data_IF_674798468438
#
_entry.id   IF_674798468438
#
_cell.length_a   1.000
_cell.length_b   1.000
_cell.length_c   1.000
_cell.angle_alpha   90.00
_cell.angle_beta   90.00
_cell.angle_gamma   90.00
#
_symmetry.space_group_name_H-M   'P 1'
#
loop_
_entity.id
_entity.type
_entity.pdbx_description
1 polymer ?
#
# COMPACT_ATOMS: atom_id res chain seq x y z
N UNK A 1 -0.81 -9.83 9.61
CA UNK A 1 -1.34 -10.50 8.58
C UNK A 1 -2.82 -10.51 9.05
N UNK A 2 -3.26 -10.89 9.71
CA UNK A 2 -4.94 -11.07 10.40
C UNK A 2 -5.68 -9.91 10.32
N UNK A 3 -5.14 -9.02 10.54
CA UNK A 3 -6.05 -7.41 10.50
C UNK A 3 -5.85 -7.18 9.41
N UNK A 4 -5.36 -7.22 8.28
CA UNK A 4 -5.56 -6.57 6.45
C UNK A 4 -6.55 -7.63 6.42
N UNK A 5 -6.53 -9.12 6.24
CA UNK A 5 -7.10 -9.58 5.90
C UNK A 5 -8.44 -9.92 6.36
N UNK A 6 -8.69 -9.65 7.93
CA UNK A 6 -9.83 -9.10 8.07
C UNK A 6 -10.65 -8.05 7.48
N UNK A 7 -9.91 -6.99 7.09
CA UNK A 7 -10.59 -5.83 6.29
C UNK A 7 -11.00 -6.29 4.60
N UNK A 8 -10.04 -7.17 4.54
CA UNK A 8 -10.09 -7.68 2.82
C UNK A 8 -11.06 -8.81 2.49
N UNK A 9 -10.83 -9.52 3.33
CA UNK A 9 -11.53 -10.83 3.10
C UNK A 9 -13.23 -11.11 3.98
N UNK A 10 -13.10 -10.88 5.64
CA UNK A 10 -14.10 -11.19 5.90
C UNK A 10 -14.78 -9.10 6.04
N UNK A 11 -14.69 -8.31 4.72
CA UNK A 11 -15.23 -7.07 4.35
C UNK A 11 -15.62 -6.67 5.88
N UNK A 12 -15.05 -6.48 7.04
CA UNK A 12 -15.26 -6.06 7.99
C UNK A 12 -14.65 -4.59 8.15
N UNK A 13 -15.66 -3.24 8.38
CA UNK A 13 -15.08 -2.22 8.77
C UNK A 13 -14.27 -1.57 9.49
N UNK A 14 -13.19 -0.70 8.45
CA UNK A 14 -11.78 -0.28 9.20
C UNK A 14 -12.04 0.41 10.94
N UNK A 15 -13.60 0.55 11.10
CA UNK A 15 -13.84 1.44 12.39
C UNK A 15 -14.39 0.25 12.88
N UNK A 16 -14.75 -0.73 12.52
CA UNK A 16 -14.50 -2.09 13.78
C UNK A 16 -13.06 -2.67 13.81
N UNK A 17 -12.40 -3.07 12.82
CA UNK A 17 -11.19 -3.44 13.21
C UNK A 17 -10.09 -2.43 13.73
N UNK A 18 -10.29 -1.04 13.66
CA UNK A 18 -9.38 -0.03 14.18
C UNK A 18 -10.03 -0.62 15.88
N UNK A 19 -10.77 -0.71 16.41
CA UNK A 19 -11.53 -0.62 17.44
C UNK A 19 -10.98 -2.01 18.22
N UNK A 20 -10.95 -3.05 17.76
CA UNK A 20 -11.10 -4.47 17.56
C UNK A 20 -9.12 -4.38 17.96
N UNK A 21 -8.52 -4.30 17.39
CA UNK A 21 -6.97 -4.62 17.41
C UNK A 21 -6.36 -3.13 18.05
N UNK A 22 -6.78 -2.34 18.65
CA UNK A 22 -6.61 -0.31 19.02
C UNK A 22 -5.10 -0.30 17.98
N UNK A 23 -5.86 -0.37 16.74
CA UNK A 23 -5.02 0.63 15.54
C UNK A 23 -5.48 1.58 14.95
N UNK A 24 -4.79 2.79 14.70
CA UNK A 24 -5.12 3.08 14.10
C UNK A 24 -5.92 3.39 12.18
N UNK A 25 -6.85 4.15 12.16
CA UNK A 25 -7.52 4.07 10.61
C UNK A 25 -6.08 4.33 9.59
N UNK A 26 -5.66 5.48 9.92
CA UNK A 26 -5.06 5.63 8.90
C UNK A 26 -3.45 4.79 8.51
N UNK A 27 -2.82 4.11 9.55
CA UNK A 27 -2.12 2.39 9.93
C UNK A 27 -3.25 1.63 9.14
N UNK A 28 -4.19 1.11 9.54
CA UNK A 28 -4.92 0.19 8.56
C UNK A 28 -5.05 0.43 7.11
N UNK A 29 -5.30 1.93 6.72
CA UNK A 29 -5.02 2.52 4.85
C UNK A 29 -4.03 1.97 4.48
N UNK A 30 -3.17 2.63 5.55
CA UNK A 30 -1.32 2.04 4.73
C UNK A 30 -0.85 0.71 4.95
N UNK A 31 -1.33 -0.13 5.00
CA UNK A 31 -1.30 -1.65 5.35
C UNK A 31 -2.11 -2.26 4.92
N UNK A 32 -3.34 -1.44 3.78
CA UNK A 32 -4.06 -2.20 2.81
C UNK A 32 -3.59 -1.63 1.55
N UNK A 33 -3.15 -0.37 1.41
CA UNK A 33 -2.35 0.18 -0.08
C UNK A 33 -1.10 -0.63 -0.12
N UNK A 34 -0.17 -1.04 1.17
CA UNK A 34 1.25 -1.83 0.77
C UNK A 34 0.70 -3.36 0.23
N UNK A 35 -0.47 -3.74 0.77
CA UNK A 35 -0.70 -5.00 0.60
C UNK A 35 -1.20 -5.04 -1.02
N UNK A 36 -2.16 -4.16 -1.42
CA UNK A 36 -2.36 -4.28 -2.67
C UNK A 36 -1.63 -3.95 -3.81
N UNK A 37 -0.47 -3.42 -3.22
CA UNK A 37 0.36 -3.20 -4.05
C UNK A 37 1.48 -3.99 -4.42
N UNK A 38 2.03 -4.66 -2.76
CA UNK A 38 3.19 -5.45 -3.10
C UNK A 38 2.69 -7.10 -2.20
N UNK A 39 1.35 -6.86 -2.01
CA UNK A 39 1.14 -8.50 -1.39
C UNK A 39 1.98 -8.33 -0.01
N UNK A 40 2.05 -9.71 0.31
CA UNK A 40 2.31 -9.79 1.81
C UNK A 40 3.53 -9.36 2.25
N UNK A 41 4.46 -8.69 0.92
CA UNK A 41 6.43 -8.50 1.29
C UNK A 41 6.10 -6.78 1.28
N UNK A 42 4.49 -6.48 0.93
CA UNK A 42 4.50 -5.06 1.08
C UNK A 42 4.14 -4.59 3.01
N UNK A 43 3.99 -5.83 3.85
CA UNK A 43 3.42 -5.31 5.10
C UNK A 43 4.88 -5.86 5.72
N UNK A 44 5.80 -6.41 5.04
CA UNK A 44 7.17 -6.72 5.62
C UNK A 44 7.74 -5.26 6.15
N UNK A 45 8.42 -5.07 7.36
CA UNK A 45 9.78 -3.78 7.26
C UNK A 45 10.97 -3.93 6.56
N UNK A 46 10.66 -3.05 5.68
CA UNK A 46 11.70 -2.65 4.63
C UNK A 46 12.97 -2.07 5.89
N UNK A 47 14.00 -2.73 5.37
CA UNK A 47 15.46 -2.77 6.17
C UNK A 47 16.34 -2.09 5.63
N UNK A 48 15.71 -1.67 3.96
CA UNK A 48 16.64 -1.08 3.13
C UNK A 48 15.83 -0.27 2.54
N UNK A 49 16.54 0.59 1.33
CA UNK A 49 15.60 1.07 0.26
C UNK A 49 15.20 0.12 -0.74
N UNK A 50 14.32 0.73 -2.14
CA UNK A 50 13.84 -0.13 -2.86
C UNK A 50 14.15 -0.02 -3.92
N UNK A 51 15.13 -0.71 -4.55
CA UNK A 51 15.82 -0.32 -5.79
C UNK A 51 14.72 -0.67 -6.89
N UNK A 52 15.20 0.79 -7.60
CA UNK A 52 14.32 0.72 -8.98
C UNK A 52 15.32 0.98 -9.75
N UNK A 53 15.16 -0.22 -10.84
CA UNK A 53 15.87 -0.27 -12.15
C UNK A 53 15.71 1.36 -12.94
N UNK A 54 16.97 1.49 -13.61
CA UNK A 54 16.89 2.59 -14.89
C UNK A 54 15.76 2.77 -15.29
N UNK A 55 15.54 1.96 -16.30
CA UNK A 55 14.33 1.72 -16.96
C UNK A 55 12.90 1.66 -16.26
N UNK A 56 12.67 1.43 -15.50
CA UNK A 56 11.48 1.74 -14.83
C UNK A 56 11.49 2.79 -14.26
N UNK A 57 12.48 3.76 -13.68
CA UNK A 57 12.57 5.10 -13.39
C UNK A 57 11.90 6.16 -14.84
N UNK A 58 12.96 5.72 -15.67
CA UNK A 58 12.76 6.14 -17.45
C UNK A 58 10.91 6.34 -17.37
N UNK A 59 10.35 5.07 -17.75
CA UNK A 59 9.09 4.86 -17.70
C UNK A 59 8.39 5.76 -16.91
N UNK A 60 8.66 5.97 -15.60
CA UNK A 60 7.65 7.05 -14.67
C UNK A 60 8.19 8.49 -14.94
N UNK A 61 9.16 8.56 -15.80
CA UNK A 61 9.36 10.04 -16.32
C UNK A 61 8.60 10.52 -17.61
N UNK A 62 8.68 9.29 -18.50
CA UNK A 62 7.90 9.23 -19.79
C UNK A 62 6.08 9.49 -19.80
N UNK A 63 6.15 8.70 -18.76
CA UNK A 63 4.68 8.11 -18.35
C UNK A 63 4.19 9.68 -17.91
N UNK A 64 4.77 10.40 -17.04
CA UNK A 64 4.61 11.73 -16.47
C UNK A 64 4.43 12.50 -17.99
N UNK A 65 5.49 12.78 -18.94
CA UNK A 65 5.61 14.07 -19.46
C UNK A 65 4.33 13.62 -20.84
N UNK A 66 3.71 12.67 -21.23
CA UNK A 66 2.73 12.00 -21.87
C UNK A 66 1.34 12.18 -21.21
N UNK A 67 1.40 13.19 -20.04
CA UNK A 67 0.07 13.30 -19.15
C UNK A 67 -1.26 12.26 -19.01
N UNK A 68 0.12 11.03 -18.71
CA UNK A 68 -0.54 9.85 -18.58
C UNK A 68 -0.42 9.91 -16.67
N UNK A 69 0.54 10.56 -16.14
CA UNK A 69 0.10 10.44 -14.85
C UNK A 69 -0.51 11.75 -14.55
N UNK A 70 -1.22 11.23 -12.84
CA UNK A 70 -2.09 13.12 -12.23
C UNK A 70 -1.44 13.80 -11.86
N UNK A 71 -1.21 15.37 -12.67
CA UNK A 71 -1.11 16.54 -12.53
C UNK A 71 -2.55 17.10 -11.40
N UNK A 72 -2.22 16.98 -9.71
CA UNK A 72 -3.35 17.27 -9.08
C UNK A 72 -2.51 18.46 -8.17
#
# INVERSE_FOLDING_TARGET
>A
LKVVLSVLDEKKSMGVVSKEYSVAKSTLNDWIRKYQSDGIDGLKESKTWKAYSQELKRQAVDYYLAGQGSLS
#
